data_IF_802548634424
#
_entry.id   IF_802548634424
#
_cell.length_a   1.000
_cell.length_b   1.000
_cell.length_c   1.000
_cell.angle_alpha   90.00
_cell.angle_beta   90.00
_cell.angle_gamma   90.00
#
_symmetry.space_group_name_H-M   'P 1'
#
loop_
_entity.id
_entity.type
_entity.pdbx_description
1 polymer ?
#
# COMPACT_ATOMS: atom_id res chain seq x y z
N UNK A 1 -22.22 -4.48 -18.18
CA UNK A 1 -22.49 -5.59 -17.21
C UNK A 1 -20.50 -5.58 -16.86
N UNK A 2 -20.61 -4.87 -15.84
CA UNK A 2 -19.21 -5.37 -14.98
C UNK A 2 -19.09 -6.58 -14.25
N UNK A 3 -18.37 -7.68 -14.82
CA UNK A 3 -17.94 -8.82 -13.55
C UNK A 3 -17.10 -7.86 -12.71
N UNK A 4 -17.88 -8.00 -11.18
CA UNK A 4 -17.27 -8.13 -10.34
C UNK A 4 -16.34 -9.23 -10.30
N UNK A 5 -14.84 -9.46 -9.91
CA UNK A 5 -14.14 -10.75 -10.32
C UNK A 5 -13.74 -10.62 -8.93
N UNK A 6 -14.11 -11.48 -7.84
CA UNK A 6 -13.39 -11.89 -6.84
C UNK A 6 -11.91 -12.31 -6.95
N UNK A 7 -11.16 -10.96 -6.62
CA UNK A 7 -9.56 -11.26 -7.05
C UNK A 7 -9.04 -12.27 -5.68
N UNK A 8 -8.67 -13.26 -5.67
CA UNK A 8 -7.81 -13.95 -5.15
C UNK A 8 -6.08 -13.40 -4.94
N UNK A 9 -5.95 -12.86 -3.92
CA UNK A 9 -4.77 -12.56 -3.81
C UNK A 9 -3.60 -14.16 -3.98
N UNK A 10 -2.69 -13.79 -4.10
CA UNK A 10 -1.87 -15.08 -3.86
C UNK A 10 -0.98 -14.62 -2.87
N UNK A 11 -0.34 -16.03 -2.37
CA UNK A 11 0.10 -15.98 -1.06
C UNK A 11 1.83 -15.05 -1.28
N UNK A 12 2.24 -14.94 -2.67
CA UNK A 12 3.69 -14.35 -2.52
C UNK A 12 3.04 -13.13 -2.57
N UNK A 13 2.14 -12.95 -2.78
CA UNK A 13 1.54 -11.21 -3.11
C UNK A 13 1.72 -10.60 -1.71
N UNK A 14 0.80 -11.87 -0.65
CA UNK A 14 0.91 -11.00 0.73
C UNK A 14 2.14 -10.75 1.56
N UNK A 15 2.88 -11.47 1.11
CA UNK A 15 4.37 -11.72 1.49
C UNK A 15 5.25 -10.59 0.94
N UNK A 16 5.10 -9.64 -0.47
CA UNK A 16 5.36 -9.21 -0.89
C UNK A 16 6.28 -7.79 -0.83
N UNK A 17 7.14 -7.20 -0.81
CA UNK A 17 7.63 -6.36 -0.78
C UNK A 17 7.27 -5.00 -2.23
N UNK A 18 6.86 -3.69 -1.71
CA UNK A 18 6.44 -2.77 -2.23
C UNK A 18 6.97 -1.33 -2.04
N UNK A 19 6.44 -0.11 -2.58
CA UNK A 19 7.29 1.24 -2.17
C UNK A 19 6.16 1.53 -1.53
N UNK A 20 6.34 2.17 -0.69
CA UNK A 20 5.04 3.04 0.22
C UNK A 20 6.09 4.48 0.58
N UNK A 21 4.31 4.81 0.13
CA UNK A 21 4.19 6.48 0.06
C UNK A 21 3.32 6.86 1.15
N UNK A 22 3.95 7.32 2.30
CA UNK A 22 3.48 8.13 3.03
C UNK A 22 2.98 9.73 3.39
N UNK A 23 1.77 9.83 3.69
CA UNK A 23 1.44 11.19 3.90
C UNK A 23 1.29 11.45 5.42
N UNK A 24 1.37 12.94 5.94
CA UNK A 24 0.88 12.99 7.37
C UNK A 24 -0.83 13.44 6.90
N UNK A 25 -0.92 13.76 7.56
CA UNK A 25 -2.48 14.00 7.23
C UNK A 25 -2.61 15.24 8.60
N UNK A 26 -1.67 15.30 9.80
CA UNK A 26 -1.92 16.54 10.13
C UNK A 26 -1.73 17.91 9.75
N UNK A 27 -1.19 17.87 7.70
CA UNK A 27 -1.15 19.10 7.33
C UNK A 27 -2.87 19.51 6.83
N UNK A 28 -3.89 18.67 7.41
CA UNK A 28 -5.27 18.93 7.21
C UNK A 28 -6.10 18.72 8.47
N UNK A 29 -5.44 18.95 9.18
CA UNK A 29 -5.98 19.05 11.08
C UNK A 29 -6.72 19.62 11.27
N UNK A 30 -7.36 20.91 10.42
CA UNK A 30 -8.84 21.58 10.56
C UNK A 30 -9.71 21.44 9.40
N UNK A 31 -9.24 20.63 8.89
CA UNK A 31 -10.71 19.75 7.71
C UNK A 31 -11.80 18.91 8.13
N UNK A 32 -12.18 18.81 7.58
CA UNK A 32 -13.81 17.56 7.72
C UNK A 32 -13.13 16.75 7.29
N UNK A 33 -13.69 15.33 7.71
CA UNK A 33 -13.51 13.83 7.24
C UNK A 33 -13.74 13.26 5.83
N UNK A 34 -15.01 14.33 4.91
CA UNK A 34 -14.61 14.26 3.98
C UNK A 34 -13.54 14.60 3.57
N UNK A 35 -12.73 15.85 3.50
CA UNK A 35 -11.82 16.39 2.87
C UNK A 35 -10.76 15.60 3.18
N UNK A 36 -10.54 14.93 4.53
CA UNK A 36 -9.28 13.65 4.39
C UNK A 36 -9.47 12.68 3.25
N UNK A 37 -10.81 12.05 3.41
CA UNK A 37 -11.39 11.18 2.53
C UNK A 37 -11.01 11.66 0.99
N UNK A 38 -11.53 12.52 0.53
CA UNK A 38 -10.44 13.33 -0.82
C UNK A 38 -9.31 13.36 -0.83
N UNK A 39 -8.74 13.95 0.14
CA UNK A 39 -7.36 14.20 -0.10
C UNK A 39 -6.43 12.63 -0.14
N UNK A 40 -6.94 11.47 0.71
CA UNK A 40 -6.46 9.80 0.59
C UNK A 40 -6.80 9.48 -0.82
N UNK A 41 -7.88 9.66 -1.90
CA UNK A 41 -8.42 9.48 -2.94
C UNK A 41 -7.50 9.82 -3.93
N UNK A 42 -7.68 11.63 -3.26
CA UNK A 42 -6.50 12.01 -4.80
C UNK A 42 -5.36 11.14 -4.65
N UNK A 43 -4.51 11.10 -3.74
CA UNK A 43 -3.12 10.02 -3.86
C UNK A 43 -3.49 9.06 -4.38
N UNK A 44 -4.38 8.02 -4.09
CA UNK A 44 -4.88 6.87 -4.44
C UNK A 44 -4.85 7.08 -6.25
N UNK A 45 -5.94 7.81 -6.89
CA UNK A 45 -6.08 8.34 -7.97
C UNK A 45 -4.92 8.83 -9.15
N UNK A 46 -4.23 9.04 -8.37
CA UNK A 46 -2.66 9.59 -9.21
C UNK A 46 -1.90 9.15 -9.23
N UNK A 47 -1.50 7.93 -8.51
CA UNK A 47 -0.65 6.71 -8.75
C UNK A 47 -1.04 5.96 -9.52
N UNK A 48 -2.51 5.49 -10.21
CA UNK A 48 -3.51 4.54 -10.59
C UNK A 48 -3.04 5.28 -11.98
N UNK A 49 -3.43 6.91 -12.28
CA UNK A 49 -3.12 7.50 -13.89
C UNK A 49 -1.67 7.46 -14.14
N UNK A 50 -0.54 7.64 -12.80
CA UNK A 50 0.92 7.57 -13.45
C UNK A 50 0.85 6.44 -13.87
N UNK A 51 0.72 4.97 -13.08
CA UNK A 51 0.57 3.28 -13.91
C UNK A 51 0.35 3.09 -15.01
N UNK A 52 -1.40 3.97 -15.61
CA UNK A 52 -1.85 3.93 -16.52
C UNK A 52 -1.27 4.31 -17.89
N UNK A 53 -0.28 5.35 -17.53
CA UNK A 53 0.19 6.32 -18.77
C UNK A 53 1.40 5.63 -19.01
N UNK A 54 1.91 4.53 -18.61
CA UNK A 54 3.16 4.08 -18.51
C UNK A 54 3.47 3.56 -20.38
N UNK A 55 4.29 3.49 -20.53
CA UNK A 55 4.57 3.02 -22.12
C UNK A 55 5.12 1.75 -22.26
N UNK A 56 5.76 1.12 -21.06
CA UNK A 56 6.43 0.19 -20.90
C UNK A 56 5.27 -0.75 -21.09
N UNK A 57 5.15 -1.89 -21.86
CA UNK A 57 4.14 -2.76 -22.55
C UNK A 57 4.32 -3.89 -21.17
N UNK A 58 5.75 -3.80 -20.41
CA UNK A 58 5.51 -4.70 -19.55
C UNK A 58 5.12 -4.38 -18.60
N UNK A 59 5.25 -2.89 -18.16
CA UNK A 59 4.21 -2.46 -16.85
C UNK A 59 2.99 -2.52 -16.98
N UNK A 60 2.44 -2.16 -18.10
CA UNK A 60 1.23 -2.39 -18.55
C UNK A 60 0.54 -3.76 -18.37
N UNK A 61 1.45 -4.86 -18.59
CA UNK A 61 0.64 -6.23 -17.90
C UNK A 61 1.34 -6.51 -17.18
N UNK A 62 1.36 -5.89 -15.58
CA UNK A 62 1.28 -6.37 -14.73
C UNK A 62 0.29 -6.99 -13.74
N UNK A 63 0.44 -7.62 -12.88
CA UNK A 63 -0.57 -7.10 -12.10
C UNK A 63 0.46 -6.62 -10.56
N UNK A 64 0.08 -4.93 -10.57
CA UNK A 64 0.33 -4.30 -9.60
C UNK A 64 -0.72 -4.37 -8.64
N UNK A 65 -0.53 -4.39 -7.24
CA UNK A 65 -1.52 -4.24 -6.10
C UNK A 65 -1.30 -3.18 -5.03
N UNK A 66 -2.09 -2.26 -5.72
CA UNK A 66 -2.42 -1.26 -4.09
C UNK A 66 -2.59 -1.29 -3.22
N UNK A 67 -1.80 -1.23 -1.55
CA UNK A 67 -2.83 -1.38 -0.86
C UNK A 67 -2.35 0.30 0.04
N UNK A 68 -3.56 0.09 0.89
CA UNK A 68 -3.65 0.88 1.64
C UNK A 68 -3.77 1.09 3.27
N UNK A 69 -3.64 1.65 4.15
CA UNK A 69 -3.57 2.22 5.74
C UNK A 69 -3.47 3.68 6.17
N UNK A 70 -4.40 4.00 6.65
CA UNK A 70 -4.25 4.59 7.86
C UNK A 70 -3.48 4.21 9.13
N UNK A 71 -2.32 5.00 9.32
CA UNK A 71 -1.48 4.67 10.57
C UNK A 71 -1.08 5.81 11.40
N UNK A 72 -0.44 5.43 12.17
CA UNK A 72 0.45 6.39 13.12
C UNK A 72 2.01 6.69 12.43
N UNK A 73 2.28 7.99 11.77
CA UNK A 73 3.77 8.35 11.36
C UNK A 73 4.39 8.72 12.17
N UNK A 74 6.02 8.91 12.21
CA UNK A 74 6.65 9.38 13.19
C UNK A 74 7.31 10.16 12.62
N UNK A 75 7.22 11.51 12.43
CA UNK A 75 8.05 12.58 11.93
C UNK A 75 9.30 13.31 12.40
N UNK A 76 9.88 13.42 11.52
CA UNK A 76 11.64 14.30 11.86
C UNK A 76 11.52 14.77 13.45
N UNK A 77 10.65 15.82 13.56
CA UNK A 77 10.15 16.05 14.91
C UNK A 77 10.34 15.10 15.89
N UNK A 78 9.78 14.19 15.81
CA UNK A 78 9.65 12.63 16.60
C UNK A 78 8.41 12.35 16.98
N UNK A 79 7.31 14.08 16.40
CA UNK A 79 6.12 14.00 16.86
C UNK A 79 5.41 12.32 16.09
N UNK A 80 4.41 12.18 16.65
CA UNK A 80 3.57 11.04 16.08
C UNK A 80 2.52 11.51 15.75
N UNK A 81 2.15 11.18 14.57
CA UNK A 81 1.18 11.88 13.88
C UNK A 81 -0.35 11.04 12.80
N UNK A 82 -1.43 11.49 12.65
CA UNK A 82 -2.13 10.78 11.83
C UNK A 82 -1.51 10.51 10.17
N UNK A 83 -1.92 9.31 9.68
CA UNK A 83 -0.98 9.50 8.37
C UNK A 83 -1.58 8.56 7.61
N UNK A 84 -1.42 8.42 6.64
CA UNK A 84 -1.81 7.70 5.35
C UNK A 84 -0.89 6.61 4.76
N UNK A 85 -0.77 5.75 4.69
CA UNK A 85 0.43 5.10 3.59
C UNK A 85 -0.48 4.30 2.32
N UNK A 86 0.08 4.62 0.95
CA UNK A 86 -0.01 4.07 -0.60
C UNK A 86 1.42 2.74 -0.26
N UNK A 87 1.11 1.89 -0.68
CA UNK A 87 1.98 0.57 -0.67
C UNK A 87 1.49 0.06 -1.87
N UNK A 88 2.51 0.40 -2.79
CA UNK A 88 2.71 -0.63 -4.55
C UNK A 88 3.36 -1.82 -4.36
N UNK A 89 2.48 -3.19 -4.89
CA UNK A 89 3.73 -4.30 -4.59
C UNK A 89 3.28 -4.97 -6.31
N UNK A 90 4.03 -5.69 -6.81
CA UNK A 90 5.72 -5.86 -5.92
C UNK A 90 6.51 -4.60 -6.46
N UNK A 91 7.50 -4.39 -6.25
CA UNK A 91 8.27 -3.55 -6.89
C UNK A 91 8.71 -3.65 -8.29
N UNK A 92 9.05 -2.43 -9.29
CA UNK A 92 8.72 -2.76 -10.55
C UNK A 92 10.82 -3.18 -10.51
N UNK A 93 11.63 -2.68 -9.56
CA UNK A 93 12.59 -3.53 -9.90
C UNK A 93 12.44 -4.87 -9.86
N UNK A 94 11.38 -5.91 -9.57
CA UNK A 94 11.70 -7.15 -9.49
C UNK A 94 10.70 -7.63 -10.91
N UNK A 95 10.24 -6.44 -11.26
CA UNK A 95 9.14 -6.68 -12.63
C UNK A 95 10.31 -6.24 -14.24
N UNK A 96 10.59 -5.09 -13.99
CA UNK A 96 11.59 -4.57 -15.20
C UNK A 96 13.00 -4.77 -14.96
N UNK A 97 13.61 -5.24 -13.36
CA UNK A 97 15.30 -5.28 -13.47
C UNK A 97 15.53 -4.09 -12.87
N UNK A 98 15.02 -2.89 -13.40
CA UNK A 98 15.46 -1.82 -13.22
C UNK A 98 14.64 -0.55 -12.04
N UNK A 99 15.58 -0.28 -11.27
CA UNK A 99 15.03 1.02 -10.61
C UNK A 99 14.36 2.11 -11.11
N UNK A 100 13.58 1.61 -11.31
CA UNK A 100 12.58 3.08 -12.10
C UNK A 100 11.34 3.13 -11.28
N UNK A 101 11.06 3.87 -10.73
CA UNK A 101 9.58 4.52 -9.66
C UNK A 101 9.30 5.42 -10.70
N UNK A 102 8.01 5.35 -11.54
CA UNK A 102 6.97 6.16 -12.16
C UNK A 102 6.51 7.06 -11.38
N UNK A 103 5.70 6.68 -9.95
CA UNK A 103 4.52 6.76 -9.14
C UNK A 103 5.28 8.03 -8.22
N UNK A 104 7.04 8.03 -8.10
CA UNK A 104 7.11 9.03 -7.17
C UNK A 104 7.15 10.48 -6.93
N UNK A 105 7.28 10.75 -8.25
CA UNK A 105 7.70 11.98 -8.78
C UNK A 105 6.07 13.06 -8.54
N UNK A 106 5.16 11.98 -8.43
CA UNK A 106 3.61 12.60 -8.59
C UNK A 106 3.10 12.08 -7.03
N UNK A 107 3.74 11.34 -6.56
CA UNK A 107 3.34 11.35 -5.09
C UNK A 107 4.04 13.17 -4.37
N UNK A 108 5.30 12.97 -4.67
CA UNK A 108 6.04 14.36 -3.93
C UNK A 108 5.04 15.26 -4.25
N UNK A 109 4.20 15.13 -5.12
CA UNK A 109 2.70 16.89 -5.30
C UNK A 109 2.23 17.12 -4.55
N UNK A 110 1.72 15.93 -3.57
CA UNK A 110 0.87 15.90 -2.48
C UNK A 110 1.29 16.59 -1.08
N UNK A 111 0.74 17.12 -0.45
CA UNK A 111 0.68 17.34 1.08
C UNK A 111 0.91 16.46 1.88
N UNK A 112 1.84 16.80 2.50
CA UNK A 112 2.22 15.82 3.78
C UNK A 112 3.13 14.55 3.19
N UNK A 113 3.21 14.41 2.02
CA UNK A 113 4.52 13.48 1.60
C UNK A 113 5.49 13.64 2.40
N UNK A 114 6.00 12.42 3.10
CA UNK A 114 6.75 12.06 3.52
C UNK A 114 7.82 10.96 2.63
N UNK A 115 8.80 10.99 2.74
CA UNK A 115 9.87 10.15 2.23
C UNK A 115 10.09 8.68 3.09
N UNK A 116 9.57 7.32 2.33
CA UNK A 116 10.00 6.38 2.85
C UNK A 116 10.76 5.06 2.58
N UNK A 117 11.42 4.36 2.99
CA UNK A 117 11.74 2.98 2.13
C UNK A 117 11.20 1.90 1.97
N UNK A 118 10.99 0.69 1.02
CA UNK A 118 10.05 0.00 0.95
C UNK A 118 9.43 -0.92 2.37
N UNK A 119 8.16 -0.76 1.77
CA UNK A 119 7.83 -1.92 2.90
C UNK A 119 6.98 -3.45 2.50
N UNK A 120 6.51 -4.24 3.05
CA UNK A 120 5.97 -5.21 3.12
C UNK A 120 4.31 -4.97 3.51
N UNK A 121 3.56 -4.54 3.14
CA UNK A 121 2.13 -4.01 2.60
C UNK A 121 1.55 -5.11 4.53
N UNK A 122 1.32 -6.05 4.73
CA UNK A 122 0.51 -6.73 5.01
C UNK A 122 0.88 -6.24 6.68
N UNK A 123 2.20 -6.20 7.42
CA UNK A 123 2.97 -5.89 8.57
C UNK A 123 3.36 -4.50 9.01
N UNK A 124 2.75 -3.03 7.81
CA UNK A 124 1.85 -2.21 7.71
C UNK A 124 0.25 -2.24 8.43
N UNK A 125 -0.03 -3.13 8.38
CA UNK A 125 -1.73 -3.24 8.02
C UNK A 125 -2.41 -2.80 7.20
N UNK A 126 -1.32 -3.07 6.22
CA UNK A 126 -2.42 -2.38 4.65
C UNK A 126 -3.61 -2.98 4.55
N UNK A 127 -4.26 -2.74 3.93
CA UNK A 127 -5.81 -3.24 2.99
C UNK A 127 -5.63 -3.24 1.24
N UNK A 128 -5.74 -4.31 1.06
CA UNK A 128 -5.63 -4.27 -0.79
C UNK A 128 -6.96 -3.60 -1.13
N UNK A 129 -6.35 -2.43 -2.08
CA UNK A 129 -7.67 -1.78 -2.34
C UNK A 129 -8.13 -1.72 -3.75
N UNK A 130 -7.05 -2.22 -4.88
CA UNK A 130 -6.95 -2.75 -6.12
C UNK A 130 -6.05 -3.42 -6.73
N UNK A 131 -5.95 -4.49 -7.62
CA UNK A 131 -5.14 -4.69 -8.88
C UNK A 131 -5.04 -3.48 -9.88
N UNK A 132 -4.15 -3.21 -10.40
CA UNK A 132 -3.54 -2.84 -11.67
C UNK A 132 -3.60 -3.52 -12.54
N UNK A 133 -4.04 -4.52 -13.41
CA UNK A 133 -3.48 -5.26 -14.30
C UNK A 133 -4.34 -4.90 -16.00
N UNK A 134 -3.44 -5.39 -17.31
CA UNK A 134 -3.76 -4.52 -18.55
C UNK A 134 -4.17 -3.09 -18.33
N UNK A 135 -3.54 -2.62 -18.20
CA UNK A 135 -3.80 -1.18 -17.71
C UNK A 135 -4.83 -0.64 -16.82
N UNK A 136 -5.45 -1.05 -16.49
CA UNK A 136 -6.77 -0.87 -15.77
C UNK A 136 -6.62 -1.44 -13.78
N UNK A 137 -7.24 -0.25 -13.45
CA UNK A 137 -7.57 -1.09 -12.06
C UNK A 137 -9.15 -1.26 -11.93
N UNK A 138 -8.55 -2.75 -10.76
CA UNK A 138 -9.71 -3.39 -10.58
C UNK A 138 -9.83 -3.74 -8.98
N UNK A 139 -10.96 -2.97 -8.77
CA UNK A 139 -11.08 -2.76 -7.40
C UNK A 139 -11.26 -4.35 -6.47
N UNK A 140 -10.31 -4.13 -5.46
CA UNK A 140 -10.43 -5.86 -4.63
C UNK A 140 -11.16 -5.23 -3.38
N UNK A 141 -12.51 -6.34 -3.07
CA UNK A 141 -13.52 -7.02 -2.37
C UNK A 141 -12.96 -7.30 -0.84
N UNK A 142 -12.96 -6.25 0.23
CA UNK A 142 -12.70 -6.98 1.44
C UNK A 142 -14.37 -7.37 2.12
N UNK A 143 -13.57 -9.34 1.94
CA UNK A 143 -14.50 -9.83 2.48
C UNK A 143 -14.05 -10.57 3.97
N UNK A 144 -14.47 -11.42 4.56
CA UNK A 144 -14.02 -12.07 5.97
C UNK A 144 -13.02 -13.07 5.77
N UNK A 145 -13.26 -13.80 4.37
CA UNK A 145 -12.28 -14.53 3.90
C UNK A 145 -11.02 -14.21 3.60
N UNK A 146 -10.92 -13.13 3.04
CA UNK A 146 -9.83 -12.20 2.76
C UNK A 146 -8.99 -11.72 4.05
N UNK A 147 -10.06 -10.75 4.87
CA UNK A 147 -9.62 -10.73 5.87
C UNK A 147 -9.13 -11.56 6.94
N UNK A 148 -9.50 -12.72 7.34
CA UNK A 148 -9.04 -14.01 7.90
C UNK A 148 -7.58 -14.16 7.14
N UNK A 149 -7.22 -14.25 5.81
CA UNK A 149 -6.01 -14.58 5.16
C UNK A 149 -4.83 -13.24 4.97
N UNK A 150 -5.59 -11.78 5.30
CA UNK A 150 -4.68 -10.81 5.49
C UNK A 150 -4.14 -11.42 7.51
N UNK A 151 -5.07 -11.58 8.25
CA UNK A 151 -4.76 -12.13 9.93
C UNK A 151 -3.92 -13.36 9.78
N UNK A 152 -4.12 -14.21 9.03
CA UNK A 152 -2.88 -15.32 9.74
C UNK A 152 -1.76 -15.12 8.62
N UNK A 153 -1.74 -14.31 7.53
CA UNK A 153 -0.60 -14.01 7.13
C UNK A 153 0.31 -12.93 8.03
N UNK A 154 -0.18 -12.28 8.38
CA UNK A 154 0.21 -11.46 8.97
C UNK A 154 0.98 -11.95 10.77
N UNK A 155 -0.12 -13.02 11.05
CA UNK A 155 1.40 -13.70 12.15
C UNK A 155 2.20 -14.79 12.17
N UNK A 156 2.08 -15.35 10.86
CA UNK A 156 3.21 -16.20 10.15
C UNK A 156 4.28 -15.21 9.96
N UNK A 157 4.22 -14.05 9.24
CA UNK A 157 5.28 -13.23 9.44
C UNK A 157 5.86 -12.98 10.90
N UNK A 158 5.24 -12.32 11.52
CA UNK A 158 5.34 -12.18 12.89
C UNK A 158 6.25 -12.58 13.86
N UNK A 159 5.78 -14.26 13.79
CA UNK A 159 6.33 -15.56 14.00
C UNK A 159 7.70 -15.42 13.39
N UNK A 160 8.00 -15.46 12.17
CA UNK A 160 9.20 -15.88 11.39
C UNK A 160 9.97 -14.56 11.69
N UNK A 161 9.60 -13.69 11.78
CA UNK A 161 10.51 -12.68 12.02
C UNK A 161 10.73 -12.47 14.06
N UNK A 162 9.85 -13.08 14.95
CA UNK A 162 10.42 -13.08 16.32
C UNK A 162 11.66 -14.40 16.27
N UNK A 163 11.48 -15.39 15.31
CA UNK A 163 12.37 -16.54 16.00
C UNK A 163 13.78 -16.08 15.06
N UNK A 164 14.12 -14.89 14.17
CA UNK A 164 15.16 -14.44 13.87
C UNK A 164 15.36 -12.83 14.68
N UNK A 165 14.46 -12.70 15.60
CA UNK A 165 14.87 -11.45 16.60
C UNK A 165 14.51 -11.61 17.91
N UNK A 166 15.18 -12.26 18.64
CA UNK A 166 14.48 -13.00 19.66
C UNK A 166 14.04 -11.93 20.98
N UNK A 167 14.26 -10.77 21.02
CA UNK A 167 13.67 -9.75 21.68
C UNK A 167 12.76 -8.74 21.21
N UNK A 168 12.15 -8.74 19.72
CA UNK A 168 11.51 -8.33 19.27
C UNK A 168 10.05 -8.22 20.17
N UNK A 169 9.43 -7.19 20.17
CA UNK A 169 7.95 -7.44 20.78
C UNK A 169 6.89 -7.90 20.04
N UNK A 170 6.22 -9.22 19.64
CA UNK A 170 5.05 -9.06 18.54
C UNK A 170 3.79 -7.83 18.80
N UNK A 171 3.48 -7.22 17.84
CA UNK A 171 2.37 -6.37 17.41
C UNK A 171 0.89 -7.13 17.33
N UNK A 172 0.15 -6.16 17.98
CA UNK A 172 -1.13 -6.41 17.23
C UNK A 172 -1.93 -6.58 16.48
N UNK A 173 -2.25 -7.71 16.25
CA UNK A 173 -3.14 -8.23 14.72
C UNK A 173 -4.29 -7.11 14.32
N UNK A 174 -3.64 -6.12 13.43
CA UNK A 174 -4.95 -5.56 12.82
C UNK A 174 -5.77 -5.84 11.81
N UNK A 175 -6.08 -6.99 11.37
CA UNK A 175 -6.86 -7.49 11.02
C UNK A 175 -7.98 -8.37 11.97
N UNK A 176 -7.65 -8.18 13.27
CA UNK A 176 -8.85 -8.75 14.11
C UNK A 176 -9.97 -7.80 14.30
#
# INVERSE_FOLDING_TARGET
MSLLRTIELAEEVLKSRGWAYQFDLSVLTNQSEDSINEHIRSVYLSAIQVLSKQNSKKLLKGPFYLWICQKKLLEDNRQIVNGFALIITPLFQDVVGRDVDPVVETMWQHKGYIRMESAIPILEGAVPACIFEEGQALPIELDGELMSRLSDAFEEHQYMLSLTNPGMSLRSNPYE
#
